data_IF_218132511296
#
_entry.id   IF_218132511296
#
_cell.length_a   1.000
_cell.length_b   1.000
_cell.length_c   1.000
_cell.angle_alpha   90.00
_cell.angle_beta   90.00
_cell.angle_gamma   90.00
#
_symmetry.space_group_name_H-M   'P 1'
#
loop_
_entity.id
_entity.type
_entity.pdbx_description
1 polymer ?
#
# COMPACT_ATOMS: atom_id res chain seq x y z
N UNK A 1 13.44 -30.77 -10.92
CA UNK A 1 12.52 -29.73 -11.57
C UNK A 1 12.42 -28.59 -10.15
N UNK A 2 12.27 -27.37 -10.56
CA UNK A 2 11.56 -26.27 -10.06
C UNK A 2 10.32 -25.86 -10.61
N UNK A 3 9.72 -26.54 -9.27
CA UNK A 3 8.33 -25.71 -10.12
C UNK A 3 7.73 -24.23 -9.22
N UNK A 4 7.60 -23.39 -10.41
CA UNK A 4 7.28 -22.01 -10.65
C UNK A 4 5.42 -21.91 -10.28
N UNK A 5 5.11 -21.36 -9.08
CA UNK A 5 3.85 -21.02 -8.60
C UNK A 5 3.72 -19.39 -9.18
N UNK A 6 3.21 -19.59 -10.60
CA UNK A 6 2.74 -18.20 -11.25
C UNK A 6 1.34 -17.23 -10.86
N UNK A 7 0.19 -18.00 -9.71
CA UNK A 7 -0.59 -17.04 -9.35
C UNK A 7 -0.34 -16.76 -8.07
N UNK A 8 -0.66 -15.38 -7.74
CA UNK A 8 -0.84 -14.84 -6.57
C UNK A 8 -2.24 -14.14 -5.98
N UNK A 9 -2.07 -14.12 -5.35
CA UNK A 9 -3.78 -13.77 -4.27
C UNK A 9 -3.69 -12.44 -3.63
N UNK A 10 -2.66 -11.65 -3.51
CA UNK A 10 -2.55 -10.94 -2.21
C UNK A 10 -2.07 -9.52 -2.44
N UNK A 11 -1.69 -9.38 -3.73
CA UNK A 11 -1.36 -7.72 -4.52
C UNK A 11 -2.53 -7.56 -5.46
N UNK A 12 -2.79 -6.12 -5.74
CA UNK A 12 -4.06 -5.63 -6.74
C UNK A 12 -2.73 -5.94 -7.92
N UNK A 13 -3.92 -5.88 -8.91
CA UNK A 13 -3.53 -6.41 -10.38
C UNK A 13 -2.17 -5.74 -11.05
N UNK A 14 -2.42 -4.54 -11.36
CA UNK A 14 -1.47 -3.46 -11.44
C UNK A 14 -0.16 -3.58 -10.86
N UNK A 15 0.09 -3.73 -9.69
CA UNK A 15 0.88 -3.36 -8.76
C UNK A 15 1.82 -4.91 -9.37
N UNK A 16 0.95 -6.00 -9.04
CA UNK A 16 1.24 -7.43 -9.67
C UNK A 16 2.29 -8.03 -11.02
N UNK A 17 1.25 -6.74 -11.96
CA UNK A 17 1.88 -6.89 -13.16
C UNK A 17 3.32 -6.12 -13.55
N UNK A 18 3.45 -5.32 -12.42
CA UNK A 18 5.00 -3.97 -12.82
C UNK A 18 6.15 -5.40 -12.01
N UNK A 19 5.43 -5.66 -11.08
CA UNK A 19 6.46 -6.69 -10.34
C UNK A 19 6.81 -7.95 -11.17
N UNK A 20 5.92 -8.28 -11.76
CA UNK A 20 5.99 -9.87 -12.62
C UNK A 20 6.69 -9.46 -13.78
N UNK A 21 6.56 -8.03 -14.50
CA UNK A 21 7.38 -7.84 -15.91
C UNK A 21 9.32 -7.31 -15.44
N UNK A 22 8.75 -7.23 -14.13
CA UNK A 22 10.14 -6.60 -13.54
C UNK A 22 10.97 -7.75 -12.89
N UNK A 23 10.61 -8.55 -11.97
CA UNK A 23 11.09 -9.39 -11.46
C UNK A 23 10.88 -11.27 -12.05
N UNK A 24 9.96 -11.19 -12.55
CA UNK A 24 9.20 -12.59 -13.10
C UNK A 24 9.32 -12.62 -14.46
N UNK A 25 9.70 -12.34 -15.42
CA UNK A 25 9.55 -12.22 -16.54
C UNK A 25 8.27 -12.38 -17.39
N UNK A 26 7.45 -11.25 -16.79
CA UNK A 26 6.16 -11.35 -16.98
C UNK A 26 5.01 -12.73 -16.52
N UNK A 27 5.36 -13.60 -15.84
CA UNK A 27 5.20 -14.95 -15.61
C UNK A 27 4.03 -14.86 -14.78
N UNK A 28 4.00 -13.91 -13.62
CA UNK A 28 3.62 -13.86 -12.22
C UNK A 28 1.92 -13.28 -12.66
N UNK A 29 1.03 -13.95 -12.34
CA UNK A 29 -0.55 -13.46 -12.93
C UNK A 29 -1.17 -13.80 -12.02
N UNK A 30 -1.99 -12.30 -11.50
CA UNK A 30 -2.85 -12.41 -10.55
C UNK A 30 -4.41 -13.17 -10.75
N UNK A 31 -4.61 -13.68 -9.31
CA UNK A 31 -5.89 -14.57 -9.44
C UNK A 31 -7.09 -13.84 -9.55
N UNK A 32 -8.08 -14.47 -10.67
CA UNK A 32 -9.41 -13.63 -10.82
C UNK A 32 -10.03 -13.78 -9.53
N UNK A 33 -11.12 -12.44 -9.32
CA UNK A 33 -11.83 -12.44 -8.25
C UNK A 33 -13.17 -13.32 -8.59
N UNK A 34 -12.88 -13.85 -7.19
CA UNK A 34 -14.18 -15.15 -6.87
C UNK A 34 -15.24 -14.27 -6.48
N UNK A 35 -16.48 -14.73 -7.22
CA UNK A 35 -17.69 -13.66 -6.43
C UNK A 35 -18.02 -14.82 -5.36
N UNK A 36 -17.71 -14.38 -3.80
CA UNK A 36 -17.97 -14.45 -2.98
C UNK A 36 -19.61 -14.79 -3.39
N UNK A 37 -20.70 -16.07 -3.27
CA UNK A 37 -21.85 -15.78 -3.53
C UNK A 37 -22.22 -15.94 -2.02
N UNK A 38 -22.98 -14.83 -1.84
CA UNK A 38 -23.67 -14.85 -0.09
C UNK A 38 -24.41 -15.91 0.60
N UNK A 39 -24.71 -16.95 -0.11
CA UNK A 39 -24.98 -17.98 0.26
C UNK A 39 -24.32 -18.86 1.28
N UNK A 40 -23.06 -18.53 1.28
CA UNK A 40 -21.98 -19.15 2.26
C UNK A 40 -21.71 -18.13 4.00
N UNK A 41 -22.30 -16.80 3.63
CA UNK A 41 -22.71 -16.08 4.73
C UNK A 41 -23.53 -16.49 5.98
N UNK A 42 -24.43 -17.20 5.59
CA UNK A 42 -26.27 -17.45 6.34
C UNK A 42 -25.14 -18.38 7.27
N UNK A 43 -24.79 -19.89 7.17
CA UNK A 43 -24.02 -20.82 8.06
C UNK A 43 -23.40 -20.41 8.93
N UNK A 44 -22.54 -18.99 8.74
CA UNK A 44 -21.63 -19.02 9.91
C UNK A 44 -22.20 -18.25 10.92
N UNK A 45 -22.66 -17.63 10.75
CA UNK A 45 -24.06 -17.08 11.62
C UNK A 45 -24.94 -17.62 12.75
N UNK A 46 -25.18 -19.29 12.44
CA UNK A 46 -25.83 -20.07 13.00
C UNK A 46 -25.22 -20.72 14.16
N UNK A 47 -23.86 -20.41 14.41
CA UNK A 47 -22.94 -21.07 15.60
C UNK A 47 -23.62 -20.64 17.24
N UNK A 48 -23.92 -21.52 17.40
CA UNK A 48 -24.06 -21.07 19.28
C UNK A 48 -23.84 -20.28 20.32
N UNK A 49 -23.01 -19.95 19.88
CA UNK A 49 -21.47 -18.65 20.85
C UNK A 49 -22.08 -17.20 20.36
N UNK A 50 -22.64 -16.86 19.37
CA UNK A 50 -23.12 -15.36 18.88
C UNK A 50 -24.06 -15.17 19.75
N UNK A 51 -25.35 -16.22 20.36
CA UNK A 51 -26.34 -15.93 21.15
C UNK A 51 -25.99 -15.21 22.20
N UNK A 52 -24.81 -15.18 22.88
CA UNK A 52 -24.94 -14.97 23.88
C UNK A 52 -24.32 -12.85 24.35
N UNK A 53 -24.37 -12.72 23.15
CA UNK A 53 -23.60 -11.49 22.61
C UNK A 53 -25.05 -10.19 23.01
N UNK A 54 -26.38 -10.91 22.71
CA UNK A 54 -27.66 -9.66 22.14
C UNK A 54 -28.42 -9.79 23.47
N UNK A 55 -28.23 -10.46 24.77
CA UNK A 55 -28.74 -10.59 25.91
C UNK A 55 -29.17 -9.55 26.43
N UNK A 56 -27.84 -8.56 26.59
CA UNK A 56 -27.63 -7.73 27.58
C UNK A 56 -28.00 -6.07 27.47
N UNK A 57 -29.01 -5.74 26.61
CA UNK A 57 -29.45 -4.74 26.02
C UNK A 57 -30.84 -4.74 25.97
N UNK A 58 -31.62 -5.10 27.07
CA UNK A 58 -33.04 -4.53 27.58
C UNK A 58 -33.52 -4.59 28.90
N UNK A 59 -33.04 -3.30 29.90
CA UNK A 59 -32.92 -3.09 30.81
C UNK A 59 -33.47 -1.50 31.53
N UNK A 60 -34.34 -0.75 30.59
CA UNK A 60 -34.86 0.03 31.42
C UNK A 60 -36.33 0.64 30.40
N UNK A 61 -37.62 0.06 31.58
CA UNK A 61 -38.62 0.96 31.06
C UNK A 61 -39.12 1.85 31.73
N UNK A 62 -39.67 2.78 31.31
CA UNK A 62 -40.35 4.13 31.76
C UNK A 62 -40.72 4.88 30.53
N UNK A 63 -42.34 4.83 30.18
CA UNK A 63 -43.32 4.67 30.37
C UNK A 63 -44.45 6.42 29.92
N UNK A 64 -45.33 6.52 29.20
CA UNK A 64 -46.31 7.69 28.83
C UNK A 64 -45.93 7.49 27.25
N UNK A 65 -46.65 7.70 26.54
CA UNK A 65 -48.02 7.61 26.54
C UNK A 65 -48.90 7.90 25.12
N UNK A 66 -50.35 7.55 25.04
CA UNK A 66 -51.22 7.40 23.78
C UNK A 66 -51.33 8.75 22.77
N UNK A 67 -51.44 8.38 21.50
CA UNK A 67 -52.26 8.70 21.10
C UNK A 67 -52.51 8.21 19.79
N UNK A 68 -53.75 7.89 18.78
CA UNK A 68 -54.87 6.94 18.29
C UNK A 68 -55.39 7.72 16.75
N UNK A 69 -54.31 7.05 15.35
CA UNK A 69 -55.18 7.69 14.40
C UNK A 69 -55.55 6.36 13.42
N UNK A 70 -56.54 5.65 12.76
CA UNK A 70 -56.46 4.79 11.67
C UNK A 70 -56.54 5.37 10.23
N UNK A 71 -55.97 4.46 8.96
CA UNK A 71 -56.60 4.56 7.95
C UNK A 71 -55.40 3.67 7.27
N UNK A 72 -56.06 2.67 6.68
CA UNK A 72 -57.00 1.85 5.75
C UNK A 72 -56.30 1.83 4.04
N UNK A 73 -56.88 1.28 3.49
CA UNK A 73 -56.62 1.06 2.01
C UNK A 73 -55.43 0.54 1.50
N UNK A 74 -55.31 -1.14 1.31
CA UNK A 74 -56.13 -1.88 0.25
C UNK A 74 -56.61 -1.81 -0.72
N UNK A 75 -55.61 -2.15 -2.00
CA UNK A 75 -56.03 -2.75 -3.44
C UNK A 75 -54.70 -3.16 -4.28
N UNK A 76 -54.53 -4.68 -4.38
CA UNK A 76 -55.06 -5.81 -4.90
C UNK A 76 -55.03 -5.64 -6.43
N UNK A 77 -54.61 -6.82 -6.76
CA UNK A 77 -54.45 -6.90 -8.34
C UNK A 77 -52.94 -6.74 -9.06
N UNK A 78 -52.23 -7.92 -9.37
CA UNK A 78 -52.73 -9.67 -10.03
C UNK A 78 -52.81 -9.76 -11.46
N UNK A 79 -52.08 -10.75 -11.93
CA UNK A 79 -51.62 -11.24 -13.42
C UNK A 79 -51.88 -10.47 -14.39
N UNK A 80 -51.29 -10.93 -15.57
CA UNK A 80 -50.62 -11.83 -16.43
C UNK A 80 -50.55 -11.19 -17.80
N UNK A 81 -49.40 -11.87 -18.49
CA UNK A 81 -48.49 -13.16 -18.57
C UNK A 81 -47.12 -13.44 -19.39
N UNK A 82 -46.93 -14.28 -20.01
CA UNK A 82 -45.65 -14.55 -20.95
C UNK A 82 -45.58 -13.44 -22.78
N UNK A 83 -44.11 -13.40 -22.85
CA UNK A 83 -44.18 -12.83 -23.29
C UNK A 83 -42.11 -13.56 -23.96
N UNK A 84 -42.64 -14.84 -25.01
CA UNK A 84 -40.69 -15.25 -25.28
C UNK A 84 -40.54 -14.74 -26.25
N UNK A 85 -39.18 -13.62 -26.07
CA UNK A 85 -38.49 -13.03 -27.44
C UNK A 85 -36.82 -13.45 -26.96
N UNK A 86 -36.09 -14.15 -28.02
CA UNK A 86 -34.99 -14.15 -28.10
C UNK A 86 -34.16 -12.70 -28.46
N UNK A 87 -33.74 -11.85 -27.99
CA UNK A 87 -33.17 -10.90 -28.10
C UNK A 87 -31.47 -11.39 -27.61
N UNK A 88 -30.58 -11.09 -29.04
CA UNK A 88 -29.27 -11.30 -29.08
C UNK A 88 -28.33 -10.31 -27.75
N UNK A 89 -27.49 -11.33 -27.01
CA UNK A 89 -26.50 -10.43 -26.37
C UNK A 89 -25.48 -9.97 -27.29
N UNK A 90 -26.39 -8.48 -27.41
CA UNK A 90 -25.13 -7.80 -27.56
C UNK A 90 -24.34 -7.30 -26.69
N UNK A 91 -23.11 -7.99 -26.75
CA UNK A 91 -21.74 -7.29 -26.12
C UNK A 91 -21.80 -6.01 -25.90
N UNK A 92 -21.83 -5.29 -24.46
CA UNK A 92 -22.20 -4.46 -23.97
C UNK A 92 -20.34 -3.57 -24.45
N UNK A 93 -20.68 -2.12 -24.91
CA UNK A 93 -19.22 -2.02 -25.36
C UNK A 93 -18.11 -1.73 -23.88
N UNK A 94 -16.92 -1.66 -24.12
CA UNK A 94 -16.50 -2.34 -22.78
C UNK A 94 -16.10 -0.60 -22.18
N UNK A 95 -16.72 -0.90 -21.22
CA UNK A 95 -16.64 0.59 -20.07
C UNK A 95 -15.02 0.81 -20.39
N UNK A 96 -14.90 2.25 -20.55
CA UNK A 96 -13.87 2.95 -20.99
C UNK A 96 -12.94 3.25 -19.69
N UNK A 97 -12.44 2.38 -19.27
CA UNK A 97 -11.35 2.09 -17.92
C UNK A 97 -10.18 3.63 -17.86
N UNK A 98 -11.09 4.36 -17.25
CA UNK A 98 -10.28 5.97 -16.88
C UNK A 98 -9.48 5.08 -15.66
N UNK A 99 -7.72 5.19 -16.12
CA UNK A 99 -6.92 4.66 -15.38
C UNK A 99 -7.60 4.91 -13.52
N UNK A 100 -7.58 3.97 -13.19
CA UNK A 100 -8.17 4.50 -11.58
C UNK A 100 -6.14 5.21 -10.43
N UNK A 101 -6.49 5.58 -9.76
CA UNK A 101 -5.32 6.15 -9.04
C UNK A 101 -4.20 4.42 -9.10
N UNK A 102 -2.87 4.52 -10.36
CA UNK A 102 -2.35 3.32 -9.76
C UNK A 102 -1.73 2.89 -8.70
N UNK A 103 -1.93 1.46 -8.06
CA UNK A 103 -1.32 0.94 -6.94
C UNK A 103 0.21 0.94 -6.95
N UNK A 104 0.55 1.38 -7.74
CA UNK A 104 2.42 1.59 -7.54
C UNK A 104 2.38 2.95 -8.47
N UNK A 105 3.27 4.03 -7.26
CA UNK A 105 3.58 5.48 -7.56
C UNK A 105 4.87 5.63 -7.10
N UNK A 106 5.72 6.47 -7.96
CA UNK A 106 7.15 7.15 -7.86
C UNK A 106 6.95 8.85 -7.43
N UNK A 107 7.03 8.83 -5.86
CA UNK A 107 7.46 10.34 -5.76
C UNK A 107 9.15 11.21 -5.62
N UNK A 108 9.23 11.89 -6.67
CA UNK A 108 10.77 12.27 -7.02
C UNK A 108 10.52 13.50 -6.09
N UNK A 109 11.55 13.60 -5.23
CA UNK A 109 11.87 14.75 -4.62
C UNK A 109 12.62 15.61 -4.85
N UNK A 110 13.54 15.30 -5.79
CA UNK A 110 14.48 16.13 -6.68
C UNK A 110 14.22 17.79 -6.58
N UNK A 111 12.87 17.74 -7.22
CA UNK A 111 12.53 18.94 -7.28
C UNK A 111 12.53 20.36 -5.81
N UNK A 112 12.59 19.39 -4.36
CA UNK A 112 12.89 19.71 -3.47
C UNK A 112 14.35 19.89 -3.19
N UNK A 113 15.51 19.89 -4.01
CA UNK A 113 16.66 19.87 -4.06
C UNK A 113 17.56 19.13 -2.59
N UNK A 114 17.13 17.82 -2.02
CA UNK A 114 17.39 17.27 -1.12
C UNK A 114 18.64 17.01 -0.71
N UNK A 115 18.90 17.84 0.78
CA UNK A 115 20.40 17.44 1.13
C UNK A 115 20.43 16.28 2.24
N UNK A 116 21.59 15.65 2.04
CA UNK A 116 21.12 14.26 2.59
C UNK A 116 22.68 14.82 4.20
N UNK A 117 22.09 14.69 5.43
CA UNK A 117 23.16 15.01 6.22
C UNK A 117 23.40 13.50 7.18
N UNK A 118 24.36 13.90 8.05
CA UNK A 118 24.76 13.02 9.13
C UNK A 118 24.41 12.98 10.66
N UNK A 119 23.69 12.37 11.42
CA UNK A 119 23.83 12.13 12.80
C UNK A 119 25.09 12.03 12.64
N UNK A 120 26.12 12.53 13.39
CA UNK A 120 27.87 12.42 14.02
C UNK A 120 27.20 11.79 15.02
N UNK A 121 26.36 11.91 16.36
CA UNK A 121 26.27 11.37 17.41
C UNK A 121 26.69 10.10 18.08
N UNK A 122 27.04 9.57 17.07
CA UNK A 122 27.02 7.92 16.87
C UNK A 122 27.69 7.35 15.82
N UNK A 123 28.70 6.11 16.24
CA UNK A 123 29.45 5.59 15.13
C UNK A 123 28.85 5.17 13.91
N UNK A 124 29.16 5.46 12.98
CA UNK A 124 28.38 4.96 11.49
C UNK A 124 27.98 5.48 10.55
N UNK A 125 27.42 5.16 9.49
CA UNK A 125 26.72 6.03 9.19
C UNK A 125 25.31 6.38 9.38
N UNK A 126 24.91 7.59 9.26
CA UNK A 126 23.33 7.90 10.08
C UNK A 126 22.94 9.06 8.99
N UNK A 127 22.25 8.52 7.69
CA UNK A 127 21.64 9.52 6.99
C UNK A 127 20.45 10.02 7.90
N UNK A 128 19.93 11.37 7.60
CA UNK A 128 19.17 12.43 7.91
C UNK A 128 18.76 13.13 6.60
N UNK A 129 17.71 12.64 5.91
CA UNK A 129 17.20 13.31 4.86
C UNK A 129 15.33 14.09 5.64
N UNK A 130 15.63 15.65 5.83
CA UNK A 130 14.21 16.35 6.34
C UNK A 130 13.65 16.23 5.03
N UNK A 131 13.54 16.78 4.19
CA UNK A 131 12.89 16.31 2.71
C UNK A 131 12.08 15.33 2.92
N UNK A 132 12.52 13.94 2.54
CA UNK A 132 11.81 13.09 2.65
C UNK A 132 11.18 12.80 3.99
N UNK A 133 11.35 12.93 5.37
CA UNK A 133 10.72 13.24 6.52
C UNK A 133 9.36 14.13 6.36
N UNK A 134 9.63 14.92 5.97
CA UNK A 134 8.53 15.95 5.15
C UNK A 134 7.41 15.15 4.54
N UNK A 135 7.64 15.05 2.92
CA UNK A 135 7.30 13.93 2.18
C UNK A 135 6.65 13.00 2.86
N UNK A 136 7.03 12.11 3.77
CA UNK A 136 6.92 11.10 4.58
C UNK A 136 5.42 11.32 5.43
N UNK A 137 5.75 12.27 5.85
CA UNK A 137 4.45 13.09 6.82
C UNK A 137 3.64 13.06 5.98
N UNK A 138 3.58 14.07 5.01
CA UNK A 138 2.24 14.51 4.09
C UNK A 138 1.68 13.42 3.59
N UNK A 139 2.31 12.58 2.86
CA UNK A 139 1.63 11.52 2.43
C UNK A 139 0.80 10.70 3.61
N UNK A 140 1.67 10.18 4.66
CA UNK A 140 0.54 9.59 5.66
C UNK A 140 -0.79 10.35 6.13
N UNK A 141 -0.46 11.89 5.84
CA UNK A 141 -1.72 12.33 6.46
C UNK A 141 -2.74 12.54 5.13
N UNK A 142 -2.32 11.91 4.17
CA UNK A 142 -3.34 11.88 2.64
C UNK A 142 -3.66 11.01 2.95
N UNK A 143 -2.94 9.55 3.77
CA UNK A 143 -3.60 8.11 3.25
C UNK A 143 -4.61 8.37 4.43
N UNK A 144 -4.56 8.93 5.87
CA UNK A 144 -5.36 8.95 6.53
C UNK A 144 -6.30 9.61 6.66
N UNK A 145 -6.55 10.89 5.91
CA UNK A 145 -7.81 11.10 5.75
C UNK A 145 -8.45 11.89 4.49
N UNK A 146 -7.49 11.48 3.81
CA UNK A 146 -8.35 11.74 2.46
C UNK A 146 -9.02 9.69 1.66
N UNK A 147 -7.74 8.97 2.12
CA UNK A 147 -7.83 8.02 1.42
C UNK A 147 -8.32 6.34 2.96
N UNK A 148 -8.54 7.34 3.79
CA UNK A 148 -8.93 6.53 5.32
C UNK A 148 -8.64 5.33 5.66
N UNK A 149 -7.24 5.11 5.15
CA UNK A 149 -6.19 4.16 5.62
C UNK A 149 -6.13 4.25 7.28
N UNK A 150 -5.77 3.01 7.84
CA UNK A 150 -5.23 2.81 9.02
C UNK A 150 -4.01 2.79 9.02
N UNK A 151 -3.54 3.68 10.11
CA UNK A 151 -1.90 3.39 10.43
C UNK A 151 -1.26 1.81 10.63
N UNK A 152 -1.97 0.95 11.21
CA UNK A 152 -2.03 -0.19 11.57
C UNK A 152 -1.27 -0.84 10.21
N UNK A 153 -2.51 -0.31 8.95
CA UNK A 153 -2.29 -0.79 7.63
C UNK A 153 -1.04 -0.27 6.53
N UNK A 154 -0.64 0.58 7.13
CA UNK A 154 0.95 1.68 6.55
C UNK A 154 1.98 0.85 7.21
N UNK A 155 2.93 0.57 6.32
CA UNK A 155 4.27 0.24 6.36
C UNK A 155 5.28 1.23 5.96
N UNK A 156 6.63 1.71 6.46
CA UNK A 156 7.42 2.25 5.92
C UNK A 156 8.84 1.14 5.88
N UNK A 157 9.17 1.24 4.90
CA UNK A 157 10.52 0.48 4.71
C UNK A 157 11.40 1.20 4.04
N UNK A 158 13.03 1.24 5.18
CA UNK A 158 13.79 1.82 4.89
C UNK A 158 15.13 1.28 4.40
N UNK A 159 16.03 1.60 3.85
CA UNK A 159 17.27 0.45 3.71
C UNK A 159 18.09 0.93 5.07
N UNK A 160 18.14 1.91 6.26
CA UNK A 160 19.06 1.90 7.26
C UNK A 160 18.17 2.10 8.79
N UNK A 161 18.95 1.02 9.47
CA UNK A 161 18.27 1.07 10.89
C UNK A 161 18.62 2.35 11.90
N UNK A 162 19.24 3.04 11.57
CA UNK A 162 19.62 4.90 12.14
C UNK A 162 18.29 5.71 11.84
N UNK A 163 18.22 4.89 10.26
CA UNK A 163 16.84 5.95 9.84
C UNK A 163 15.45 5.37 10.45
N UNK A 164 15.29 4.42 10.46
CA UNK A 164 14.15 3.69 11.29
C UNK A 164 13.77 4.25 12.73
N UNK A 165 15.06 4.23 13.37
CA UNK A 165 15.24 5.31 14.82
C UNK A 165 14.30 6.58 14.57
N UNK A 166 14.82 7.30 14.17
CA UNK A 166 14.75 8.58 14.09
C UNK A 166 13.21 8.67 12.91
N UNK A 167 13.43 8.41 12.34
CA UNK A 167 11.48 8.31 11.98
C UNK A 167 10.31 7.58 12.63
N UNK A 168 10.85 6.88 13.66
CA UNK A 168 9.91 6.82 14.91
C UNK A 168 10.31 7.41 15.68
N UNK A 169 11.18 7.90 16.14
CA UNK A 169 11.29 9.09 17.27
C UNK A 169 10.37 10.75 16.60
N UNK A 170 10.61 10.63 15.19
CA UNK A 170 10.09 11.90 15.15
C UNK A 170 8.47 11.87 15.00
N UNK A 171 8.00 10.69 14.10
CA UNK A 171 6.37 10.12 13.77
C UNK A 171 5.83 10.07 14.64
N UNK A 172 6.29 9.28 16.31
CA UNK A 172 5.74 9.33 17.10
C UNK A 172 5.62 9.89 18.26
N UNK A 173 6.76 11.32 18.46
CA UNK A 173 6.87 12.33 19.06
C UNK A 173 6.25 13.58 18.41
N UNK A 174 5.96 13.70 17.29
CA UNK A 174 5.42 14.91 16.93
C UNK A 174 3.79 14.45 16.44
N UNK A 175 3.35 13.18 15.90
CA UNK A 175 2.14 12.72 15.55
C UNK A 175 1.43 11.65 16.46
N UNK A 176 2.15 11.33 17.10
CA UNK A 176 1.30 10.09 18.10
C UNK A 176 1.38 9.11 17.08
N UNK A 177 2.14 8.83 16.11
CA UNK A 177 1.67 7.62 15.01
C UNK A 177 2.28 6.15 15.60
N UNK A 178 1.86 5.51 16.71
CA UNK A 178 2.44 4.56 17.45
C UNK A 178 2.18 3.31 16.59
N UNK A 179 1.10 2.83 15.96
CA UNK A 179 0.84 1.62 15.00
C UNK A 179 1.40 1.86 13.83
N UNK A 180 1.84 3.16 13.31
CA UNK A 180 2.81 2.75 12.28
C UNK A 180 3.74 2.01 11.96
N UNK A 181 3.84 1.45 10.96
CA UNK A 181 4.91 0.63 11.21
C UNK A 181 6.13 1.12 10.22
N UNK A 182 7.43 1.35 11.20
CA UNK A 182 8.42 1.61 10.29
C UNK A 182 9.54 0.49 10.62
N UNK A 183 10.56 -0.03 9.78
CA UNK A 183 11.44 -1.08 9.51
C UNK A 183 12.23 -0.53 8.31
N UNK A 184 13.20 -2.25 8.64
CA UNK A 184 14.27 -1.98 7.09
C UNK A 184 13.33 -3.57 6.43
N UNK A 185 13.78 -3.92 5.47
CA UNK A 185 13.21 -4.94 4.26
C UNK A 185 12.94 -5.84 5.27
N UNK A 186 14.02 -6.34 6.06
CA UNK A 186 14.15 -7.66 6.83
C UNK A 186 13.27 -7.60 8.13
N UNK A 187 12.66 -6.20 8.82
CA UNK A 187 11.65 -6.43 9.53
C UNK A 187 9.97 -6.65 8.94
N UNK A 188 10.02 -6.81 7.37
CA UNK A 188 8.64 -6.98 6.68
C UNK A 188 8.80 -8.48 6.21
N UNK A 189 9.91 -9.28 6.29
CA UNK A 189 10.17 -10.49 6.04
C UNK A 189 9.03 -11.30 6.53
N UNK A 190 7.74 -11.97 5.39
CA UNK A 190 6.83 -12.92 6.12
C UNK A 190 5.91 -12.08 6.16
N UNK A 191 5.55 -10.60 6.12
CA UNK A 191 4.89 -9.49 6.65
C UNK A 191 4.11 -8.94 5.38
N UNK A 192 2.88 -8.56 5.72
CA UNK A 192 2.44 -7.35 4.77
C UNK A 192 1.52 -6.50 5.20
N UNK A 193 1.53 -5.67 4.26
CA UNK A 193 0.61 -4.21 4.70
C UNK A 193 -0.68 -3.65 3.31
N UNK A 194 -1.46 -2.97 3.95
CA UNK A 194 -2.37 -2.57 2.89
C UNK A 194 -1.38 -1.99 1.82
N UNK A 195 -0.42 -0.79 2.42
CA UNK A 195 0.13 0.49 2.15
C UNK A 195 1.39 0.06 2.51
N UNK A 196 2.75 0.22 1.41
CA UNK A 196 4.01 0.11 1.65
C UNK A 196 4.29 1.75 1.08
N UNK A 197 5.41 2.39 2.10
CA UNK A 197 6.32 3.23 1.39
C UNK A 197 7.33 3.04 1.49
N UNK A 198 8.07 2.60 0.32
CA UNK A 198 9.66 2.50 0.38
C UNK A 198 10.42 3.64 -0.04
N UNK A 199 10.84 4.23 0.94
CA UNK A 199 11.95 5.34 1.08
C UNK A 199 13.11 4.76 0.71
N UNK A 200 13.47 5.54 -0.03
CA UNK A 200 15.52 5.27 -0.32
C UNK A 200 16.48 6.18 0.41
N UNK A 201 15.93 7.51 1.29
CA UNK A 201 16.43 8.02 1.74
C UNK A 201 17.56 8.68 1.32
N UNK A 202 18.27 8.98 0.19
CA UNK A 202 19.65 8.72 -0.20
C UNK A 202 19.05 10.11 -1.03
N UNK A 203 20.11 10.79 -1.49
CA UNK A 203 20.35 12.38 -2.02
C UNK A 203 21.40 12.87 -1.78
N UNK A 204 21.68 13.87 -2.72
CA UNK A 204 23.40 14.48 -2.48
C UNK A 204 23.69 14.69 -1.26
N UNK A 205 24.83 14.49 -0.38
CA UNK A 205 25.25 15.01 0.63
C UNK A 205 26.11 16.11 0.60
N UNK A 206 25.73 17.01 1.94
CA UNK A 206 26.19 18.30 1.90
C UNK A 206 27.69 18.10 2.42
N UNK A 207 28.71 18.01 1.76
CA UNK A 207 30.51 18.00 2.80
C UNK A 207 31.58 19.04 2.24
N UNK A 208 31.77 19.52 3.16
CA UNK A 208 32.70 20.75 2.69
C UNK A 208 32.51 21.66 1.53
N UNK A 209 31.48 22.13 1.64
CA UNK A 209 30.72 23.07 0.37
C UNK A 209 30.44 22.78 -0.86
N UNK A 210 30.30 21.30 -0.73
CA UNK A 210 30.16 20.31 -1.94
C UNK A 210 29.09 19.57 -1.89
N UNK A 211 27.92 19.40 -2.82
CA UNK A 211 27.10 18.12 -2.70
C UNK A 211 28.09 17.00 -3.40
N UNK A 212 28.09 15.62 -2.55
CA UNK A 212 29.02 14.48 -2.92
C UNK A 212 27.37 13.70 -3.08
N UNK A 213 27.43 12.70 -4.02
CA UNK A 213 26.38 11.49 -4.98
C UNK A 213 27.32 10.37 -4.87
N UNK A 214 26.76 9.29 -4.00
CA UNK A 214 28.04 8.07 -3.63
C UNK A 214 26.55 6.82 -3.50
N UNK A 215 27.43 6.11 -3.74
CA UNK A 215 26.38 4.42 -3.87
C UNK A 215 26.34 4.26 -2.35
N UNK A 216 25.73 3.51 -1.75
CA UNK A 216 25.78 3.04 -0.48
C UNK A 216 25.04 1.40 -0.44
N UNK A 217 25.55 0.69 0.38
CA UNK A 217 26.08 -0.68 0.42
C UNK A 217 24.12 -1.21 0.29
N UNK A 218 23.30 -1.07 0.84
CA UNK A 218 22.01 -1.71 0.56
C UNK A 218 21.27 -1.64 -0.44
N UNK A 219 22.03 -0.90 -1.72
CA UNK A 219 21.55 -0.82 -3.17
C UNK A 219 22.89 -0.67 -4.18
N UNK A 220 24.08 -1.09 -3.22
CA UNK A 220 25.08 -1.80 -3.92
C UNK A 220 24.95 -2.71 -5.05
N UNK A 221 24.71 -2.99 -6.21
CA UNK A 221 25.08 -4.39 -6.82
C UNK A 221 26.47 -4.84 -7.19
N UNK A 222 27.40 -3.85 -7.07
CA UNK A 222 28.75 -4.72 -7.12
C UNK A 222 29.27 -5.05 -5.40
N UNK A 223 28.29 -4.86 -4.63
CA UNK A 223 28.74 -5.03 -3.11
C UNK A 223 28.30 -5.92 -2.88
N UNK A 224 27.18 -6.06 -3.52
CA UNK A 224 25.80 -7.07 -3.06
C UNK A 224 25.24 -8.13 -4.16
N UNK A 225 25.78 -8.05 -5.16
CA UNK A 225 25.00 -8.72 -6.49
C UNK A 225 23.41 -8.80 -6.40
N UNK A 226 22.87 -10.19 -6.91
CA UNK A 226 21.96 -10.22 -6.97
C UNK A 226 20.84 -10.24 -5.68
N UNK A 227 21.45 -9.86 -4.67
CA UNK A 227 20.33 -9.57 -3.52
C UNK A 227 19.99 -8.24 -3.25
N UNK A 228 20.37 -7.06 -4.10
CA UNK A 228 19.75 -5.99 -4.29
C UNK A 228 18.35 -6.23 -4.95
N UNK A 229 17.93 -7.13 -6.22
CA UNK A 229 16.95 -7.57 -6.72
C UNK A 229 15.72 -8.14 -5.79
N UNK A 230 16.61 -9.25 -4.99
CA UNK A 230 16.05 -9.65 -4.39
C UNK A 230 15.12 -9.29 -3.17
N UNK A 231 16.05 -7.97 -2.89
CA UNK A 231 15.59 -7.60 -1.56
C UNK A 231 14.52 -6.35 -1.95
N UNK A 232 14.44 -5.83 -3.25
CA UNK A 232 13.85 -5.03 -3.83
C UNK A 232 12.29 -5.69 -4.10
N UNK A 233 12.57 -6.63 -4.63
CA UNK A 233 11.17 -7.83 -4.64
C UNK A 233 10.35 -7.95 -3.57
N UNK A 234 11.30 -8.51 -2.47
CA UNK A 234 11.02 -8.52 -1.56
C UNK A 234 10.07 -6.97 -0.61
N UNK A 235 10.65 -5.86 -0.49
CA UNK A 235 9.99 -4.86 -0.47
C UNK A 235 8.84 -4.46 -1.23
N UNK A 236 8.90 -4.75 -2.78
CA UNK A 236 7.48 -3.90 -3.38
C UNK A 236 6.81 -5.25 -2.96
N UNK A 237 6.70 -6.79 -2.98
CA UNK A 237 5.31 -7.44 -2.72
C UNK A 237 5.11 -7.54 -0.78
N UNK A 238 5.92 -6.62 -0.33
CA UNK A 238 4.99 -6.59 1.00
C UNK A 238 3.78 -5.75 1.11
N UNK A 239 3.61 -4.91 -0.41
CA UNK A 239 2.19 -4.43 -0.26
C UNK A 239 0.95 -5.22 -0.75
N UNK A 240 -0.13 -4.75 -0.56
CA UNK A 240 -1.01 -5.47 -1.11
C UNK A 240 -2.44 -4.13 -2.10
N UNK A 241 -2.45 -3.43 -1.72
CA UNK A 241 -3.05 -2.31 -2.27
C UNK A 241 -2.47 -1.52 -2.88
N UNK A 242 -1.22 -0.55 -2.08
CA UNK A 242 -0.69 0.41 -3.08
C UNK A 242 1.04 0.42 -2.40
N UNK A 243 1.85 0.37 -3.43
CA UNK A 243 2.90 0.83 -3.28
C UNK A 243 3.66 2.49 -3.69
N UNK A 244 3.90 3.14 -2.55
CA UNK A 244 4.61 4.08 -3.14
C UNK A 244 6.15 4.07 -2.78
N UNK A 245 6.70 4.61 -3.66
CA UNK A 245 7.96 5.28 -3.53
C UNK A 245 8.80 6.35 -3.54
N UNK A 246 9.57 6.65 -2.36
CA UNK A 246 10.16 8.08 -2.17
C UNK A 246 11.73 7.96 -2.93
N UNK A 247 11.90 8.76 -4.08
CA UNK A 247 13.76 8.73 -4.00
C UNK A 247 13.99 10.09 -4.70
N UNK A 248 15.17 10.64 -4.41
CA UNK A 248 15.20 11.82 -5.08
C UNK A 248 16.52 11.45 -6.61
N UNK A 249 15.83 11.50 -7.71
CA UNK A 249 15.95 11.13 -8.76
C UNK A 249 16.87 11.74 -9.55
N UNK A 250 17.17 12.77 -9.17
CA UNK A 250 18.81 13.15 -9.28
C UNK A 250 19.84 12.79 -8.87
N UNK A 251 19.95 12.44 -7.79
CA UNK A 251 20.81 11.34 -7.25
C UNK A 251 20.48 9.67 -8.01
N UNK A 252 19.36 9.02 -8.14
CA UNK A 252 19.04 7.62 -8.12
C UNK A 252 20.02 7.65 -10.15
N UNK A 253 19.54 9.24 -10.60
CA UNK A 253 19.90 8.66 -12.12
C UNK A 253 21.62 8.49 -12.01
N UNK A 254 22.17 9.41 -11.35
CA UNK A 254 23.47 9.81 -11.17
C UNK A 254 23.92 8.80 -10.75
N UNK A 255 24.09 8.09 -9.60
CA UNK A 255 24.34 6.77 -8.97
C UNK A 255 23.87 5.50 -9.65
N UNK A 256 22.83 5.23 -10.09
CA UNK A 256 22.32 4.49 -9.90
C UNK A 256 21.97 3.79 -11.66
N UNK A 257 21.76 4.99 -12.12
CA UNK A 257 20.39 4.85 -13.83
C UNK A 257 21.29 4.02 -14.23
N UNK A 258 22.54 3.34 -14.65
CA UNK A 258 22.52 2.15 -15.42
C UNK A 258 22.51 0.69 -14.36
N UNK A 259 22.68 0.78 -13.30
CA UNK A 259 22.13 0.03 -12.20
C UNK A 259 20.61 -0.81 -12.06
N UNK A 260 20.73 -1.59 -11.72
CA UNK A 260 19.21 -2.44 -11.58
C UNK A 260 18.28 -1.33 -11.09
N UNK A 261 18.17 -0.58 -9.80
CA UNK A 261 17.64 0.14 -8.81
C UNK A 261 17.20 1.37 -9.74
N UNK A 262 17.87 1.77 -10.53
CA UNK A 262 17.43 3.42 -11.11
C UNK A 262 16.73 3.15 -12.61
N UNK A 263 17.25 2.19 -13.42
CA UNK A 263 16.13 1.09 -14.34
C UNK A 263 14.55 0.56 -13.65
N UNK A 264 14.88 0.08 -12.44
CA UNK A 264 13.14 -0.02 -12.07
C UNK A 264 12.39 1.33 -11.46
N UNK A 265 13.19 2.13 -11.00
CA UNK A 265 12.64 3.26 -10.54
C UNK A 265 11.50 4.53 -11.75
N UNK A 266 12.65 4.67 -13.02
CA UNK A 266 12.47 4.98 -14.49
C UNK A 266 11.20 4.53 -14.88
N UNK A 267 11.06 2.76 -14.48
CA UNK A 267 9.73 2.44 -15.19
C UNK A 267 8.40 2.70 -14.08
N UNK A 268 8.23 3.45 -13.17
CA UNK A 268 7.05 3.42 -11.97
C UNK A 268 6.45 4.99 -12.68
N UNK A 269 5.36 4.86 -12.55
CA UNK A 269 4.71 6.20 -12.97
C UNK A 269 4.70 7.57 -11.91
N UNK A 270 5.32 8.47 -12.58
CA UNK A 270 5.28 9.84 -11.16
C UNK A 270 4.22 10.20 -10.98
N UNK A 271 4.56 10.88 -9.73
CA UNK A 271 3.32 11.19 -8.94
C UNK A 271 3.03 12.79 -8.91
#
# INVERSE_FOLDING_TARGET
>A
FTSFFNIQYRMQSDLAEVISEVFYEGRLQSAPEMEVKQEYREDLDSSPDNMVAQKKKSGRVKSSAKSRVKSSAKSSAKSSEKGRGKAGAQARPAEDKTPGPSSVTLLDSSPMRPVLTQDNRRRGFQPVNEVHLALLTDLIRELLTVRRVMLRDIGIIVPFRSTVWHLRRELRGKHRWYDLEVGTIHTFQGREKKVIILDTVMSGEARGGAVQHYSVRPFDEAKNGLSVPRLLNVAFSRSREQLVVVADMEHIRRVYGRKFLGKLLEKLPLR
#
